data_IF_409949865322
#
_entry.id   IF_409949865322
#
_cell.length_a   1.000
_cell.length_b   1.000
_cell.length_c   1.000
_cell.angle_alpha   90.00
_cell.angle_beta   90.00
_cell.angle_gamma   90.00
#
_symmetry.space_group_name_H-M   'P 1'
#
loop_
_entity.id
_entity.type
_entity.pdbx_description
1 polymer ?
#
# COMPACT_ATOMS: atom_id res chain seq x y z
N UNK A 1 -6.93 32.35 -9.96
CA UNK A 1 -7.23 30.90 -10.20
C UNK A 1 -6.60 29.68 -10.10
N UNK A 2 -6.21 29.27 -8.86
CA UNK A 2 -4.93 28.12 -8.49
C UNK A 2 -6.63 26.85 -8.40
N UNK A 3 -6.68 26.42 -9.11
CA UNK A 3 -7.14 25.00 -8.65
C UNK A 3 -6.99 23.77 -7.97
N UNK A 4 -7.75 23.82 -7.05
CA UNK A 4 -7.14 23.35 -5.70
C UNK A 4 -8.00 21.42 -6.03
N UNK A 5 -7.31 20.41 -6.44
CA UNK A 5 -7.26 19.11 -6.11
C UNK A 5 -7.55 19.18 -5.10
N UNK A 6 -8.74 17.77 -5.00
CA UNK A 6 -9.03 17.68 -3.88
C UNK A 6 -7.85 16.19 -3.46
N UNK A 7 -7.36 16.77 -2.61
CA UNK A 7 -6.53 15.57 -1.55
C UNK A 7 -7.43 14.41 -1.03
N UNK A 8 -7.55 13.12 -1.73
CA UNK A 8 -8.22 12.31 -1.18
C UNK A 8 -7.95 12.20 0.35
N UNK A 9 -9.06 12.14 1.42
CA UNK A 9 -8.77 12.15 2.79
C UNK A 9 -8.39 10.57 2.88
N UNK A 10 -7.43 10.79 3.41
CA UNK A 10 -6.70 9.06 3.89
C UNK A 10 -7.55 8.85 5.42
N UNK A 11 -8.75 7.90 5.27
CA UNK A 11 -8.82 7.29 6.37
C UNK A 11 -7.84 6.79 7.28
N UNK A 12 -7.88 7.14 7.95
CA UNK A 12 -6.28 6.75 9.02
C UNK A 12 -6.80 5.68 10.15
N UNK A 13 -6.09 4.10 9.04
CA UNK A 13 -6.14 3.23 9.88
C UNK A 13 -5.08 3.11 10.08
N UNK A 14 -4.42 2.53 11.62
CA UNK A 14 -3.28 2.57 12.69
C UNK A 14 -2.43 2.07 11.80
N UNK A 15 -2.37 1.22 10.69
CA UNK A 15 -1.47 0.67 9.67
C UNK A 15 -1.50 1.46 8.54
N UNK A 16 -2.00 1.87 7.84
CA UNK A 16 -2.36 2.73 6.96
C UNK A 16 -0.51 3.40 6.75
N UNK A 17 -0.41 2.77 5.27
CA UNK A 17 1.03 3.12 4.66
C UNK A 17 0.51 3.84 3.98
N UNK A 18 1.70 4.81 3.43
CA UNK A 18 1.56 6.05 1.99
C UNK A 18 1.91 5.31 0.55
N UNK A 19 1.69 4.90 -0.24
CA UNK A 19 2.64 4.31 -1.04
C UNK A 19 3.54 5.54 -1.70
N UNK A 20 4.59 5.35 -1.96
CA UNK A 20 5.42 5.98 -2.31
C UNK A 20 5.80 5.78 -3.93
N UNK A 21 5.45 4.15 -4.33
CA UNK A 21 6.30 4.60 -5.80
C UNK A 21 5.05 3.74 -6.58
N UNK A 22 4.65 4.14 -7.77
CA UNK A 22 3.77 3.04 -8.68
C UNK A 22 4.38 3.01 -9.79
N UNK A 23 4.89 1.92 -10.42
CA UNK A 23 5.41 1.32 -11.58
C UNK A 23 3.97 0.36 -12.60
N UNK A 24 3.45 0.76 -13.74
CA UNK A 24 2.51 0.27 -14.06
C UNK A 24 3.70 -0.39 -15.53
N UNK A 25 3.44 -2.23 -15.38
CA UNK A 25 4.33 -3.07 -16.25
C UNK A 25 3.63 -3.15 -17.59
N UNK A 26 2.16 -3.25 -17.43
CA UNK A 26 1.26 -3.29 -18.71
C UNK A 26 -0.20 -3.20 -17.70
N UNK A 27 -1.10 -3.58 -19.32
CA UNK A 27 -2.42 -3.04 -18.46
C UNK A 27 -2.86 -4.21 -17.25
N UNK A 28 -2.72 -5.08 -16.76
CA UNK A 28 -2.79 -5.82 -15.67
C UNK A 28 -2.14 -5.91 -14.84
N UNK A 29 -0.86 -5.60 -14.99
CA UNK A 29 0.41 -5.99 -13.87
C UNK A 29 0.73 -4.06 -13.87
N UNK A 30 0.82 -4.06 -12.04
CA UNK A 30 1.38 -2.89 -11.17
C UNK A 30 1.88 -3.60 -10.60
N UNK A 31 3.36 -3.01 -9.68
CA UNK A 31 3.62 -2.79 -8.54
C UNK A 31 4.21 -1.53 -7.85
N UNK A 32 3.69 -1.54 -6.75
CA UNK A 32 3.81 -0.70 -5.65
C UNK A 32 4.46 -0.21 -4.73
N UNK A 33 5.29 0.36 -3.95
CA UNK A 33 6.21 0.61 -3.20
C UNK A 33 5.07 1.44 -1.86
N UNK A 34 5.21 1.12 -0.61
CA UNK A 34 4.71 1.93 0.31
C UNK A 34 5.55 2.38 1.63
N UNK A 35 5.22 2.98 2.77
CA UNK A 35 6.36 3.29 3.13
C UNK A 35 6.37 1.84 4.59
N UNK A 36 7.14 1.58 4.97
CA UNK A 36 7.41 0.29 5.67
C UNK A 36 7.09 0.68 7.69
N UNK A 37 5.94 0.25 8.09
CA UNK A 37 5.91 0.15 9.48
C UNK A 37 7.18 0.01 10.05
N UNK A 38 8.10 0.76 11.43
CA UNK A 38 8.59 0.27 11.93
C UNK A 38 8.39 -0.77 12.74
N UNK A 39 7.65 -1.60 12.99
CA UNK A 39 6.52 -2.56 13.88
C UNK A 39 6.59 -3.98 12.73
N UNK A 40 6.64 -3.42 11.03
CA UNK A 40 6.68 -4.90 10.52
C UNK A 40 8.11 -5.17 9.99
N UNK A 41 7.96 -6.65 10.85
CA UNK A 41 9.17 -7.58 10.87
C UNK A 41 8.35 -8.89 9.71
N UNK A 42 9.41 -8.74 8.76
CA UNK A 42 9.01 -10.02 7.76
C UNK A 42 10.16 -10.82 7.14
N UNK A 43 10.05 -11.92 7.60
CA UNK A 43 11.19 -12.96 6.85
C UNK A 43 11.43 -12.72 5.05
N UNK A 44 11.83 -12.32 4.38
CA UNK A 44 11.96 -12.58 2.67
C UNK A 44 11.22 -13.77 2.27
N UNK A 45 9.79 -13.37 1.60
CA UNK A 45 9.02 -15.06 1.10
C UNK A 45 7.70 -14.79 2.11
N UNK A 46 7.56 -14.07 2.94
CA UNK A 46 6.31 -13.84 3.70
C UNK A 46 5.18 -12.99 2.88
N UNK A 47 3.59 -13.00 3.19
CA UNK A 47 2.81 -12.67 2.48
C UNK A 47 2.31 -11.81 3.78
N UNK A 48 1.48 -10.47 3.41
CA UNK A 48 1.01 -10.03 4.24
C UNK A 48 -0.65 -9.74 3.53
N UNK A 49 -1.49 -9.15 4.67
CA UNK A 49 -3.16 -8.81 3.95
C UNK A 49 -2.19 -7.21 3.96
N UNK A 50 -2.85 -7.11 2.81
CA UNK A 50 -3.02 -5.40 2.15
C UNK A 50 -4.45 -5.17 1.38
N UNK A 51 -4.95 -4.45 2.30
CA UNK A 51 -6.16 -4.23 1.44
C UNK A 51 -6.69 -2.29 1.34
N UNK A 52 -8.05 -2.14 1.06
CA UNK A 52 -8.08 -0.59 0.71
C UNK A 52 -10.02 -0.76 1.87
N UNK A 53 -10.87 0.29 1.82
CA UNK A 53 -11.47 0.98 2.71
C UNK A 53 -12.31 0.99 1.32
N UNK A 54 -13.53 0.02 1.20
CA UNK A 54 -14.39 0.53 0.39
C UNK A 54 -15.15 1.40 0.33
N UNK A 55 -16.34 1.86 -0.49
CA UNK A 55 -17.02 2.80 -0.22
C UNK A 55 -18.28 2.97 0.91
N UNK A 56 -18.66 1.59 1.30
CA UNK A 56 -19.24 1.19 2.05
C UNK A 56 -18.44 1.07 3.73
N UNK A 57 -16.94 1.25 3.74
CA UNK A 57 -16.16 1.02 5.13
C UNK A 57 -15.83 -0.33 5.47
N UNK A 58 -16.11 -1.35 4.46
CA UNK A 58 -15.55 -2.63 4.40
C UNK A 58 -14.29 -2.79 3.62
N UNK A 59 -13.37 -2.98 5.11
CA UNK A 59 -12.17 -3.94 4.43
C UNK A 59 -11.60 -4.58 3.48
N UNK A 60 -11.35 -4.45 2.36
CA UNK A 60 -11.30 -5.29 1.33
C UNK A 60 -9.85 -5.65 1.58
N UNK A 61 -9.80 -6.77 2.09
CA UNK A 61 -7.99 -7.51 2.24
C UNK A 61 -7.91 -8.55 1.21
N UNK A 62 -6.62 -8.34 0.90
CA UNK A 62 -6.27 -9.57 0.00
C UNK A 62 -4.66 -9.84 0.21
N UNK A 63 -4.32 -11.19 0.33
CA UNK A 63 -2.75 -11.91 1.02
C UNK A 63 -1.95 -11.60 -0.42
N UNK A 64 -0.61 -10.07 -0.74
CA UNK A 64 0.11 -10.20 -1.03
C UNK A 64 1.48 -10.46 -0.77
N UNK A 65 2.56 -11.53 -1.60
CA UNK A 65 3.70 -11.62 -1.19
C UNK A 65 4.68 -10.70 -1.53
N UNK A 66 5.77 -10.17 -0.25
CA UNK A 66 6.38 -9.34 -0.12
C UNK A 66 7.61 -9.67 -0.86
N UNK A 67 7.55 -8.56 -2.06
CA UNK A 67 8.68 -8.96 -2.94
C UNK A 67 9.61 -7.98 -2.83
N UNK A 68 10.11 -7.05 -1.82
CA UNK A 68 11.33 -6.59 -1.54
C UNK A 68 11.99 -7.78 -0.36
N UNK A 69 13.27 -7.55 -0.47
CA UNK A 69 13.69 -8.01 0.92
C UNK A 69 13.85 -7.62 2.20
N UNK A 70 14.02 -7.86 2.85
CA UNK A 70 13.44 -8.11 4.51
C UNK A 70 14.47 -6.65 4.94
N UNK A 71 15.74 -6.42 4.73
CA UNK A 71 16.95 -5.35 4.29
C UNK A 71 16.14 -4.09 3.64
N UNK A 72 15.88 -4.21 2.40
CA UNK A 72 15.38 -3.24 1.27
C UNK A 72 14.93 -2.26 2.65
N UNK A 73 15.27 -0.61 2.03
CA UNK A 73 14.53 0.09 2.94
C UNK A 73 13.60 1.01 2.31
#
# INVERSE_FOLDING_TARGET
MPDASPTPQVKTLPDAQTVTEVTHWTDRLFSFRCTRPRSLRFRSGEFVMIGLLDERGKPLLRAYSIASPSWDE
#
